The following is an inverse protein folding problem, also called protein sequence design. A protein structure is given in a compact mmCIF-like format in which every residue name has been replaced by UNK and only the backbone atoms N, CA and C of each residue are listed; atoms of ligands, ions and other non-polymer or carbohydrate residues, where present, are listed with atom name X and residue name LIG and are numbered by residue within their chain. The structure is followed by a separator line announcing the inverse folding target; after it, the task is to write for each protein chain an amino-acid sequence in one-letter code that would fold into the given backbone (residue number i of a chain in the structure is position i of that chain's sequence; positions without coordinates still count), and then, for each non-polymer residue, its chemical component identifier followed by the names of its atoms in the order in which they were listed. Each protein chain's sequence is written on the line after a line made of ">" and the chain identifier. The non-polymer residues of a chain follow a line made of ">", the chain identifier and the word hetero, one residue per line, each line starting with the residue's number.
data_IF_870599337183
#
_entry.id   IF_870599337183
#
_cell.length_a   1.000
_cell.length_b   1.000
_cell.length_c   1.000
_cell.angle_alpha   90.00
_cell.angle_beta   90.00
_cell.angle_gamma   90.00
#
_symmetry.space_group_name_H-M   'P 1'
#
loop_
_entity.id
_entity.type
_entity.pdbx_description
1 polymer ?
#
# COMPACT_ATOMS: atom_id res chain seq x y z
N UNK A 1 0.60 11.19 14.20
CA UNK A 1 -0.51 10.55 14.06
C UNK A 1 -0.88 10.22 15.77
N UNK A 2 -1.86 10.64 16.30
CA UNK A 2 -2.43 10.59 17.39
C UNK A 2 -3.61 8.88 17.47
N UNK A 3 -3.17 8.27 18.94
CA UNK A 3 -3.62 7.14 19.35
C UNK A 3 -4.69 7.39 20.37
N UNK A 4 -5.81 6.53 20.18
CA UNK A 4 -7.02 5.95 20.71
C UNK A 4 -6.64 4.93 20.98
N UNK A 5 -6.76 3.88 22.56
CA UNK A 5 -6.95 3.30 23.35
C UNK A 5 -7.84 2.78 23.87
N UNK A 6 -8.41 1.94 24.37
CA UNK A 6 -9.32 1.42 25.00
C UNK A 6 -8.61 -0.36 25.07
N UNK A 7 -9.16 -0.51 26.15
CA UNK A 7 -9.17 -1.74 26.37
C UNK A 7 -8.80 -3.34 25.41
N UNK A 8 -10.11 -3.02 24.38
CA UNK A 8 -10.01 -4.08 23.31
C UNK A 8 -9.88 -3.71 22.20
N UNK A 9 -8.88 -2.33 22.10
CA UNK A 9 -8.95 -1.64 20.68
C UNK A 9 -8.08 -0.55 20.44
N UNK A 10 -7.42 -0.50 19.61
CA UNK A 10 -6.82 0.85 19.31
C UNK A 10 -7.03 1.68 17.79
N UNK A 11 -6.96 2.47 18.05
CA UNK A 11 -7.14 3.35 16.68
C UNK A 11 -5.82 4.47 16.48
N UNK A 12 -4.82 4.35 15.47
CA UNK A 12 -3.98 5.17 15.18
C UNK A 12 -4.72 6.04 13.89
N UNK A 13 -4.55 7.41 13.77
CA UNK A 13 -4.71 8.11 12.82
C UNK A 13 -3.84 9.46 12.59
N UNK A 14 -4.38 10.55 11.68
CA UNK A 14 -3.92 11.44 11.38
C UNK A 14 -4.59 12.67 11.53
N UNK A 15 -4.61 13.18 12.81
CA UNK A 15 -5.51 14.64 13.25
C UNK A 15 -5.77 15.74 11.96
N UNK A 16 -4.46 15.68 11.13
CA UNK A 16 -4.66 17.18 10.22
C UNK A 16 -5.34 16.67 8.62
N UNK A 17 -4.99 15.24 8.39
CA UNK A 17 -6.17 14.83 7.46
C UNK A 17 -7.23 14.06 7.64
N UNK A 18 -8.00 14.10 9.06
CA UNK A 18 -9.17 13.79 9.74
C UNK A 18 -10.18 15.02 10.65
N UNK A 19 -9.02 16.18 9.72
CA UNK A 19 -9.92 17.14 10.36
C UNK A 19 -10.88 17.47 10.29
N UNK A 20 -11.77 17.51 9.31
CA UNK A 20 -13.83 17.63 9.32
C UNK A 20 -13.82 16.34 10.13
N UNK A 21 -13.61 15.33 10.68
CA UNK A 21 -14.12 14.85 11.41
C UNK A 21 -13.76 14.66 12.65
N UNK A 22 -15.24 14.86 13.48
CA UNK A 22 -15.62 15.42 14.75
C UNK A 22 -14.70 14.25 15.87
N UNK A 23 -14.06 14.68 16.95
CA UNK A 23 -13.41 13.41 17.91
C UNK A 23 -14.29 12.51 18.36
N UNK A 24 -15.46 12.77 18.44
CA UNK A 24 -16.06 11.63 18.80
C UNK A 24 -16.62 10.55 18.16
N UNK A 25 -16.34 10.63 16.77
CA UNK A 25 -16.66 10.03 15.79
C UNK A 25 -15.80 8.99 15.00
N UNK A 26 -14.41 9.09 15.39
CA UNK A 26 -12.96 8.56 15.01
C UNK A 26 -13.19 7.49 14.74
N UNK A 27 -13.78 6.61 15.35
CA UNK A 27 -13.87 5.45 15.56
C UNK A 27 -14.75 4.39 14.67
N UNK A 28 -15.98 5.04 14.32
CA UNK A 28 -16.84 4.99 12.97
C UNK A 28 -16.40 5.46 11.63
N UNK A 29 -15.40 6.01 11.43
CA UNK A 29 -14.70 6.06 9.97
C UNK A 29 -14.08 4.79 9.83
N UNK A 30 -14.50 3.86 10.15
CA UNK A 30 -13.70 2.06 9.39
C UNK A 30 -14.66 1.28 9.26
N UNK A 31 -16.43 2.42 9.31
CA UNK A 31 -17.06 1.42 8.66
C UNK A 31 -18.13 2.50 7.47
N UNK A 32 -18.20 1.69 6.27
CA UNK A 32 -18.48 2.27 5.41
C UNK A 32 -19.84 3.11 5.48
N UNK A 33 -20.58 2.70 6.31
CA UNK A 33 -22.21 3.20 6.70
C UNK A 33 -22.19 4.53 7.07
N UNK A 34 -21.02 4.82 8.01
CA UNK A 34 -20.73 6.40 8.27
C UNK A 34 -20.62 7.09 7.30
N UNK A 35 -19.74 6.75 6.16
CA UNK A 35 -19.36 7.12 4.64
C UNK A 35 -20.47 7.82 4.07
N UNK A 36 -21.46 6.62 3.92
CA UNK A 36 -22.37 6.89 3.33
C UNK A 36 -23.24 7.55 3.42
N UNK A 37 -23.81 8.32 4.72
CA UNK A 37 -24.37 8.98 5.74
C UNK A 37 -23.66 10.10 5.07
N UNK A 38 -22.48 10.48 5.50
CA UNK A 38 -22.21 11.93 5.26
C UNK A 38 -21.85 12.08 3.57
N UNK A 39 -21.95 11.10 2.41
CA UNK A 39 -22.02 10.81 1.18
C UNK A 39 -21.04 11.17 0.67
N UNK A 40 -19.71 10.54 1.10
CA UNK A 40 -18.15 10.94 0.77
C UNK A 40 -17.75 9.76 0.40
N UNK A 41 -18.19 8.78 -0.19
CA UNK A 41 -18.25 7.45 -0.94
C UNK A 41 -17.99 7.58 -2.26
N UNK A 42 -16.78 7.37 -2.64
CA UNK A 42 -16.59 8.35 -4.34
C UNK A 42 -16.49 7.28 -5.12
N UNK A 43 -16.72 5.77 -4.63
CA UNK A 43 -16.41 4.58 -5.43
C UNK A 43 -15.92 3.63 -4.37
N UNK A 44 -15.53 2.36 -5.22
CA UNK A 44 -15.25 0.94 -4.91
C UNK A 44 -14.27 0.65 -5.61
N UNK A 45 -13.43 -0.71 -4.74
CA UNK A 45 -12.63 -1.57 -6.17
C UNK A 45 -12.79 -2.94 -4.72
N UNK A 46 -13.19 -4.09 -6.15
CA UNK A 46 -13.20 -5.62 -5.50
C UNK A 46 -11.98 -6.07 -5.48
N UNK A 47 -11.60 -7.29 -4.21
CA UNK A 47 -10.41 -7.81 -4.53
C UNK A 47 -10.82 -9.32 -3.49
N UNK A 48 -9.91 -9.11 -2.06
CA UNK A 48 -10.25 -9.94 -0.50
C UNK A 48 -11.12 -9.56 -0.09
N UNK A 49 -11.20 -8.08 -0.67
CA UNK A 49 -12.93 -7.85 0.19
C UNK A 49 -12.94 -6.05 -0.53
N UNK A 50 -14.08 -5.59 -0.23
CA UNK A 50 -14.50 -4.13 -0.59
C UNK A 50 -13.39 -3.16 -0.25
N UNK A 51 -12.77 -2.40 -0.87
CA UNK A 51 -11.89 -0.90 -0.57
C UNK A 51 -13.32 -0.18 -1.40
N UNK A 52 -13.29 0.57 0.20
CA UNK A 52 -14.28 1.89 -0.38
C UNK A 52 -13.29 3.32 -0.36
N UNK A 53 -13.81 4.16 -2.14
CA UNK A 53 -12.92 5.33 -1.53
C UNK A 53 -14.02 6.44 -1.30
N UNK A 54 -13.23 7.22 -0.02
CA UNK A 54 -13.34 7.38 0.80
C UNK A 54 -12.67 9.54 0.17
N UNK A 55 -13.91 10.51 -0.05
CA UNK A 55 -13.40 11.84 -0.36
C UNK A 55 -13.15 12.31 0.80
N UNK A 56 -11.83 13.07 1.42
CA UNK A 56 -12.19 13.47 2.25
C UNK A 56 -11.50 15.20 2.05
N UNK A 57 -11.60 16.00 2.85
CA UNK A 57 -10.83 17.48 2.66
C UNK A 57 -9.57 17.31 2.15
N UNK A 58 -9.34 17.62 0.89
CA UNK A 58 -7.65 17.73 -0.09
C UNK A 58 -7.18 16.39 -0.27
N UNK A 59 -8.10 15.35 -0.07
CA UNK A 59 -7.38 14.10 -0.38
C UNK A 59 -8.50 12.41 -0.43
N UNK A 60 -8.25 11.51 -1.41
CA UNK A 60 -9.12 10.88 -1.18
C UNK A 60 -8.23 9.80 -0.51
N UNK A 61 -9.18 8.80 0.15
CA UNK A 61 -9.13 8.03 0.90
C UNK A 61 -9.15 6.22 0.36
N UNK A 62 -8.18 5.01 0.53
CA UNK A 62 -8.82 3.82 0.17
C UNK A 62 -8.99 3.43 1.70
N UNK A 63 -10.21 2.94 2.04
CA UNK A 63 -10.50 2.49 3.41
C UNK A 63 -10.58 0.32 2.97
N UNK A 64 -10.23 0.24 3.59
CA UNK A 64 -9.72 -1.56 3.27
C UNK A 64 -9.91 -2.00 4.73
N UNK A 65 -10.87 -3.61 4.59
CA UNK A 65 -10.96 -4.44 5.95
C UNK A 65 -9.81 -5.33 5.53
N UNK A 66 -9.13 -5.99 6.71
CA UNK A 66 -8.13 -6.55 6.24
C UNK A 66 -8.42 -8.44 6.24
N UNK A 67 -8.09 -9.27 5.15
CA UNK A 67 -8.69 -10.31 5.02
C UNK A 67 -7.58 -11.07 4.57
N UNK A 68 -7.75 -12.61 5.31
CA UNK A 68 -7.09 -13.79 5.07
C UNK A 68 -7.21 -13.99 3.66
N UNK A 69 -5.57 -14.06 2.63
CA UNK A 69 -5.96 -14.87 1.38
C UNK A 69 -5.93 -16.19 1.64
N UNK A 70 -5.70 -17.28 0.59
CA UNK A 70 -5.39 -18.75 0.42
C UNK A 70 -6.33 -19.61 1.34
N UNK A 71 -6.55 -20.94 0.95
CA UNK A 71 -7.75 -21.53 1.41
C UNK A 71 -7.84 -21.66 2.88
N UNK A 72 -7.06 -21.17 4.13
CA UNK A 72 -6.99 -20.82 5.14
C UNK A 72 -8.45 -19.40 5.58
N UNK A 73 -8.36 -18.97 4.53
CA UNK A 73 -9.00 -17.52 4.63
C UNK A 73 -10.79 -18.05 4.17
N UNK A 74 -10.68 -19.17 3.54
CA UNK A 74 -12.34 -19.81 3.71
C UNK A 74 -12.94 -20.61 4.99
N UNK A 75 -12.39 -20.71 6.19
CA UNK A 75 -12.55 -21.01 7.23
C UNK A 75 -12.42 -19.79 8.42
N UNK A 76 -11.44 -18.30 8.33
CA UNK A 76 -11.15 -17.68 9.60
C UNK A 76 -10.54 -16.71 8.60
N UNK A 77 -11.62 -15.80 8.27
CA UNK A 77 -11.59 -15.07 7.10
C UNK A 77 -11.39 -13.59 7.26
N UNK A 78 -11.01 -13.06 8.42
CA UNK A 78 -10.42 -11.72 8.90
C UNK A 78 -9.55 -11.65 10.54
N UNK A 79 -9.74 -12.65 11.07
CA UNK A 79 -8.85 -13.04 12.41
C UNK A 79 -7.61 -13.33 12.51
N UNK A 80 -6.73 -12.49 13.06
CA UNK A 80 -5.10 -12.81 13.63
C UNK A 80 -5.02 -13.25 14.89
N UNK A 81 -3.86 -13.60 15.00
CA UNK A 81 -3.33 -14.09 16.37
C UNK A 81 -2.91 -12.44 16.81
N UNK A 82 -3.43 -12.29 18.03
CA UNK A 82 -2.97 -10.93 18.76
C UNK A 82 -1.90 -11.33 19.62
N UNK A 83 -0.69 -10.38 19.61
CA UNK A 83 0.57 -10.46 20.61
C UNK A 83 0.56 -9.39 21.41
N UNK A 84 0.65 -7.91 20.77
CA UNK A 84 0.23 -6.63 21.12
C UNK A 84 -0.31 -5.87 19.93
N UNK A 85 -0.63 -4.61 20.17
CA UNK A 85 -1.08 -3.55 18.98
C UNK A 85 -0.19 -3.16 17.83
N UNK A 86 1.09 -2.91 18.25
CA UNK A 86 2.18 -2.68 17.29
C UNK A 86 2.51 -3.57 16.35
N UNK A 87 2.56 -5.04 16.94
CA UNK A 87 2.84 -5.41 15.84
C UNK A 87 1.64 -6.48 15.40
N UNK A 88 0.04 -5.82 15.26
CA UNK A 88 -0.79 -5.88 14.18
C UNK A 88 -0.37 -5.52 12.75
N UNK A 89 -1.12 -5.98 12.09
CA UNK A 89 -0.78 -5.85 10.47
C UNK A 89 -0.93 -4.21 10.22
N UNK A 90 -1.91 -3.75 10.38
CA UNK A 90 -2.85 -2.33 10.47
C UNK A 90 -1.60 -1.71 11.13
N UNK A 91 -1.23 -1.58 12.33
CA UNK A 91 -0.13 -0.54 12.86
C UNK A 91 1.33 -0.86 12.07
N UNK A 92 1.92 -2.09 12.28
CA UNK A 92 3.12 -3.07 10.90
C UNK A 92 2.93 -1.56 9.83
N UNK A 93 1.89 -1.88 8.86
CA UNK A 93 1.53 -1.21 7.59
C UNK A 93 1.33 0.16 7.49
N UNK A 94 1.02 0.52 8.68
CA UNK A 94 1.20 2.74 8.74
C UNK A 94 2.07 2.92 8.99
N UNK A 95 3.64 1.94 10.04
CA UNK A 95 4.38 2.59 10.12
C UNK A 95 5.67 2.16 9.04
N UNK A 96 5.39 1.06 8.41
CA UNK A 96 5.90 1.49 7.43
C UNK A 96 5.77 2.38 6.10
N UNK A 97 4.26 2.99 6.10
CA UNK A 97 4.56 4.16 5.05
C UNK A 97 4.26 5.10 5.81
N UNK A 98 4.60 5.40 7.17
CA UNK A 98 5.28 6.46 7.85
C UNK A 98 6.58 6.27 7.42
N UNK A 99 7.62 5.78 7.75
CA UNK A 99 9.46 5.19 7.04
C UNK A 99 9.44 5.50 5.93
N UNK A 100 8.68 5.20 4.82
CA UNK A 100 8.83 5.59 3.14
C UNK A 100 8.14 6.93 3.47
N UNK A 101 7.16 7.56 3.51
CA UNK A 101 7.26 9.07 3.44
C UNK A 101 8.39 9.79 3.90
N UNK A 102 8.70 10.29 5.26
CA UNK A 102 9.49 10.54 5.43
C UNK A 102 11.18 10.31 4.67
N UNK A 103 11.33 9.30 3.95
CA UNK A 103 12.76 8.23 3.34
C UNK A 103 12.09 9.49 2.25
N UNK A 104 10.98 9.80 1.55
CA UNK A 104 11.09 10.90 0.32
C UNK A 104 10.43 9.86 -1.08
N UNK A 105 10.06 8.77 -0.43
CA UNK A 105 9.23 7.34 -1.42
C UNK A 105 7.95 7.73 -1.65
N UNK A 106 7.85 7.96 -2.94
CA UNK A 106 6.26 8.11 -3.48
C UNK A 106 5.25 6.75 -2.92
N UNK A 107 4.46 6.82 -1.71
CA UNK A 107 3.93 5.74 -1.22
C UNK A 107 2.52 6.25 -0.87
N UNK A 108 1.58 6.06 -0.92
CA UNK A 108 0.12 6.27 -0.22
C UNK A 108 0.41 7.05 1.16
N UNK A 109 -0.03 8.14 1.52
CA UNK A 109 -0.21 8.48 3.06
C UNK A 109 -0.95 7.90 3.58
N UNK A 110 -0.57 7.59 4.57
CA UNK A 110 -0.67 6.61 6.15
C UNK A 110 -1.98 7.91 6.47
N UNK A 111 -3.34 7.11 6.58
CA UNK A 111 -4.29 8.05 7.21
C UNK A 111 -4.56 7.77 8.13
N UNK A 112 -5.32 6.75 8.47
CA UNK A 112 -5.81 6.01 9.63
C UNK A 112 -5.52 4.13 10.14
N UNK A 113 -5.27 3.87 10.78
CA UNK A 113 -5.48 2.14 11.18
C UNK A 113 -6.43 1.94 12.21
N UNK A 114 -6.88 0.59 12.45
CA UNK A 114 -7.93 0.09 13.70
C UNK A 114 -7.43 -1.02 13.78
N UNK A 115 -7.11 -1.39 15.06
CA UNK A 115 -6.92 -2.62 15.33
C UNK A 115 -8.42 -3.12 16.72
N UNK A 116 -8.95 -4.29 16.63
CA UNK A 116 -9.91 -4.63 17.25
C UNK A 116 -9.83 -5.89 18.03
N UNK A 117 -9.37 -6.51 19.44
CA UNK A 117 -8.96 -7.56 19.84
C UNK A 117 -10.36 -8.25 20.30
N UNK A 118 -10.69 -9.10 20.48
CA UNK A 118 -11.75 -10.41 20.72
C UNK A 118 -10.69 -11.63 21.25
N UNK A 119 -10.50 -11.55 22.62
CA UNK A 119 -9.98 -12.57 23.38
C UNK A 119 -8.45 -12.73 22.74
N UNK A 120 -7.46 -13.88 22.29
CA UNK A 120 -6.61 -13.99 21.51
C UNK A 120 -6.38 -13.23 20.02
N UNK A 121 -7.76 -12.82 19.31
CA UNK A 121 -7.35 -12.65 18.13
C UNK A 121 -7.58 -11.34 18.09
N UNK A 122 -7.44 -10.75 16.75
CA UNK A 122 -7.80 -9.27 16.30
C UNK A 122 -8.13 -9.60 15.22
N UNK A 123 -8.93 -7.76 14.64
CA UNK A 123 -9.95 -7.64 13.68
C UNK A 123 -8.62 -6.63 13.17
N UNK A 124 -8.37 -5.53 11.55
CA UNK A 124 -7.98 -4.71 11.01
C UNK A 124 -7.86 -3.95 10.02
N UNK A 125 -8.16 -2.82 10.13
CA UNK A 125 -9.01 -1.59 9.04
C UNK A 125 -7.79 -0.49 8.73
N UNK A 126 -7.54 -0.68 7.07
CA UNK A 126 -6.45 0.73 7.08
C UNK A 126 -7.51 1.60 6.35
N UNK A 127 -7.17 2.93 6.85
CA UNK A 127 -6.89 3.68 5.45
C UNK A 127 -5.97 4.82 5.28
N UNK A 128 -5.68 4.63 3.97
CA UNK A 128 -4.39 5.04 3.17
C UNK A 128 -5.18 6.09 2.23
N UNK A 129 -4.34 6.92 1.69
CA UNK A 129 -4.28 7.33 -0.09
C UNK A 129 -5.24 6.66 -0.83
N UNK A 130 -5.54 7.24 -1.67
CA UNK A 130 -6.35 6.63 -2.63
C UNK A 130 -5.00 7.78 -3.62
N UNK A 131 -4.37 7.25 -4.64
CA UNK A 131 -3.48 8.10 -5.54
C UNK A 131 -4.64 8.07 -6.83
N UNK A 132 -5.12 9.30 -6.76
CA UNK A 132 -5.86 9.93 -7.73
C UNK A 132 -5.52 9.61 -9.31
N UNK A 133 -6.49 9.41 -9.99
CA UNK A 133 -6.01 9.10 -11.19
C UNK A 133 -5.06 8.53 -11.93
N UNK A 134 -4.14 7.60 -11.11
CA UNK A 134 -2.96 6.19 -11.06
C UNK A 134 -4.12 5.08 -11.89
N UNK A 135 -2.99 4.51 -12.33
CA UNK A 135 -3.25 3.19 -13.04
C UNK A 135 -2.05 2.18 -12.67
N UNK A 136 -2.23 0.91 -12.44
CA UNK A 136 -1.19 -0.09 -12.51
C UNK A 136 -0.16 -0.23 -12.93
N UNK A 137 0.52 -0.95 -13.12
CA UNK A 137 1.93 -0.41 -14.82
C UNK A 137 1.57 -1.57 -15.49
N UNK A 138 0.62 -2.74 -15.23
CA UNK A 138 0.07 -3.74 -16.15
C UNK A 138 -0.83 -3.24 -17.35
N UNK A 139 -1.72 -2.41 -16.56
CA UNK A 139 -2.84 -1.64 -17.12
C UNK A 139 -2.82 -0.42 -18.24
N UNK A 140 -1.45 -0.16 -18.05
CA UNK A 140 -0.79 0.86 -18.91
C UNK A 140 -0.41 0.36 -20.10
N UNK A 141 0.83 -0.76 -19.85
CA UNK A 141 1.75 -1.29 -20.39
C UNK A 141 0.97 -2.41 -21.24
N UNK A 142 -0.26 -2.52 -21.08
CA UNK A 142 -0.94 -3.57 -22.23
C UNK A 142 -1.69 -2.65 -23.31
N UNK A 143 -1.62 -1.65 -23.19
CA UNK A 143 -2.48 -0.44 -24.31
C UNK A 143 -1.03 0.05 -24.97
N UNK A 144 0.20 0.15 -23.87
CA UNK A 144 1.36 1.47 -24.65
C UNK A 144 2.69 0.84 -24.02
N UNK A 145 3.96 0.75 -24.39
CA UNK A 145 4.70 0.82 -23.83
C UNK A 145 5.44 1.97 -23.49
N UNK A 146 6.14 1.98 -22.74
CA UNK A 146 6.34 3.49 -21.52
C UNK A 146 8.04 3.23 -21.79
N UNK A 147 8.30 5.01 -21.71
CA UNK A 147 9.74 5.66 -22.06
C UNK A 147 10.69 5.17 -21.13
N UNK A 148 12.02 4.29 -21.51
CA UNK A 148 13.30 4.67 -20.76
C UNK A 148 13.45 5.53 -19.28
N UNK A 149 12.36 6.87 -19.37
CA UNK A 149 12.56 7.48 -18.29
C UNK A 149 12.18 6.85 -17.38
N UNK A 150 10.52 6.94 -17.35
CA UNK A 150 9.67 5.65 -16.56
C UNK A 150 10.04 4.67 -15.47
N UNK A 151 10.73 3.96 -16.24
CA UNK A 151 11.70 2.63 -15.98
C UNK A 151 12.56 3.18 -15.17
N UNK A 152 13.45 4.00 -15.54
CA UNK A 152 14.29 4.77 -14.58
C UNK A 152 14.13 5.33 -13.48
N UNK A 153 12.82 6.06 -13.49
CA UNK A 153 12.30 6.47 -12.17
C UNK A 153 11.73 5.40 -11.20
N UNK A 154 10.95 4.28 -11.70
CA UNK A 154 10.67 3.29 -11.21
C UNK A 154 12.26 2.28 -10.02
N UNK A 155 12.74 2.34 -10.73
CA UNK A 155 14.08 2.10 -10.11
C UNK A 155 14.64 3.22 -8.93
N UNK A 156 14.60 4.01 -9.37
CA UNK A 156 14.76 5.20 -8.37
C UNK A 156 13.71 5.29 -6.98
N UNK A 157 12.31 5.00 -7.48
CA UNK A 157 11.46 4.73 -6.10
C UNK A 157 11.78 3.32 -5.61
N UNK A 158 11.94 2.32 -6.44
CA UNK A 158 12.41 1.02 -5.27
C UNK A 158 14.11 1.17 -4.61
N UNK A 159 14.85 1.86 -5.23
CA UNK A 159 15.97 2.23 -4.56
C UNK A 159 16.06 3.47 -2.92
N UNK A 160 15.23 4.37 -2.86
CA UNK A 160 15.04 4.88 -1.93
C UNK A 160 14.41 3.87 -0.50
N UNK A 161 13.11 3.47 -1.05
CA UNK A 161 12.87 2.03 -0.15
C UNK A 161 13.54 1.45 0.05
N UNK A 162 14.58 0.80 -0.42
CA UNK A 162 15.12 -0.15 0.27
C UNK A 162 16.55 0.31 0.68
N UNK A 163 16.67 1.39 0.69
CA UNK A 163 17.83 2.92 1.64
C UNK A 163 17.08 3.03 2.91
N UNK A 164 15.55 3.13 2.89
CA UNK A 164 15.02 3.35 4.26
C UNK A 164 14.67 2.16 4.56
N UNK A 165 15.50 0.90 4.41
CA UNK A 165 15.46 -0.61 4.87
C UNK A 165 13.99 -0.93 4.60
N UNK A 166 13.32 -1.00 4.05
CA UNK A 166 12.39 -1.40 4.11
C UNK A 166 12.20 -2.66 2.92
N UNK A 167 11.86 -3.96 3.31
CA UNK A 167 11.94 -5.15 2.11
C UNK A 167 10.13 -5.09 2.24
N UNK A 168 9.89 -5.00 0.48
CA UNK A 168 8.64 -5.08 -0.03
C UNK A 168 8.18 -6.52 -0.09
N UNK A 169 7.96 -7.56 0.10
CA UNK A 169 7.42 -8.92 0.80
C UNK A 169 6.75 -9.22 -0.55
N UNK A 170 6.34 -8.51 -1.08
CA UNK A 170 5.76 -8.71 -2.26
C UNK A 170 5.93 -8.08 -3.63
N UNK A 171 6.87 -7.27 -3.77
CA UNK A 171 6.90 -5.97 -4.91
C UNK A 171 6.48 -6.67 -6.42
N UNK A 172 5.84 -6.17 -6.22
CA UNK A 172 5.32 -6.94 -8.37
C UNK A 172 4.97 -5.83 -8.69
N UNK A 173 4.59 -5.84 -10.45
CA UNK A 173 4.27 -5.07 -11.28
C UNK A 173 2.86 -4.37 -10.87
N UNK A 174 1.94 -5.36 -10.45
CA UNK A 174 0.86 -4.61 -10.14
C UNK A 174 1.02 -3.72 -9.14
N UNK A 175 2.13 -3.73 -8.02
CA UNK A 175 2.18 -2.54 -6.51
C UNK A 175 3.05 -1.62 -7.35
N UNK A 176 3.00 -1.53 -8.20
CA UNK A 176 3.43 -0.11 -8.80
C UNK A 176 2.55 0.89 -9.50
N UNK A 177 1.80 2.17 -9.19
CA UNK A 177 1.25 2.84 -9.93
C UNK A 177 1.83 3.67 -11.01
N UNK A 178 1.01 4.35 -12.13
CA UNK A 178 1.56 5.63 -12.61
C UNK A 178 0.37 6.55 -12.64
N UNK A 179 0.65 7.59 -12.13
CA UNK A 179 -0.44 8.45 -11.79
C UNK A 179 -0.07 9.46 -13.61
N UNK A 180 -1.26 10.75 -13.85
CA UNK A 180 -1.32 10.99 -14.91
C UNK A 180 -0.09 11.94 -15.03
N UNK A 181 0.51 12.64 -13.81
CA UNK A 181 1.94 13.16 -14.36
C UNK A 181 3.40 12.17 -14.40
N UNK A 182 3.38 10.69 -14.77
CA UNK A 182 3.75 9.94 -15.29
C UNK A 182 4.92 9.37 -13.79
N UNK A 183 4.36 10.01 -12.48
CA UNK A 183 5.50 9.57 -11.04
C UNK A 183 4.98 8.82 -10.88
N UNK A 184 5.83 7.92 -10.20
CA UNK A 184 5.82 6.37 -9.71
C UNK A 184 5.75 6.48 -8.59
N UNK A 185 4.67 5.24 -8.03
CA UNK A 185 3.81 4.93 -6.53
C UNK A 185 4.59 3.67 -6.51
N UNK A 186 4.87 3.28 -5.20
CA UNK A 186 4.87 1.76 -4.39
C UNK A 186 3.72 1.61 -3.82
N UNK A 187 2.88 0.68 -3.93
CA UNK A 187 1.71 0.22 -3.00
C UNK A 187 1.48 -0.74 -2.48
N UNK A 188 0.81 -1.11 -1.65
CA UNK A 188 0.21 -2.14 -0.89
C UNK A 188 1.50 -3.11 -0.10
N UNK A 189 1.77 -2.34 1.33
CA UNK A 189 2.85 -2.75 1.98
C UNK A 189 2.44 -4.17 3.42
N UNK A 190 1.33 -4.78 2.73
CA UNK A 190 1.18 -5.50 3.68
C UNK A 190 2.13 -6.87 4.11
N UNK A 191 2.24 -6.85 5.43
CA UNK A 191 3.50 -7.67 5.65
C UNK A 191 5.28 -7.21 5.11
N UNK A 192 5.20 -6.10 4.74
CA UNK A 192 5.89 -5.57 4.50
C UNK A 192 6.69 -4.86 5.76
N UNK A 193 8.13 -4.71 6.34
CA UNK A 193 8.75 -3.80 7.15
C UNK A 193 10.18 -3.83 7.15
N UNK A 194 10.64 -3.47 8.02
CA UNK A 194 12.61 -2.91 7.91
C UNK A 194 12.97 -4.16 8.24
N UNK A 195 14.30 -4.16 7.15
CA UNK A 195 14.89 -5.70 7.64
C UNK A 195 16.58 -4.82 7.18
N UNK A 196 17.16 -5.39 8.69
CA UNK A 196 18.60 -5.26 8.23
C UNK A 196 19.03 -6.15 7.02
N UNK A 197 20.47 -5.06 6.76
CA UNK A 197 21.44 -5.83 5.57
C UNK A 197 20.64 -5.43 4.29
N UNK A 198 21.27 -6.33 3.65
CA UNK A 198 21.12 -6.15 1.95
C UNK A 198 20.60 -7.38 1.03
N UNK A 199 21.09 -8.43 1.45
CA UNK A 199 20.53 -9.88 0.93
C UNK A 199 18.92 -10.05 0.67
N UNK A 200 18.01 -9.45 0.90
CA UNK A 200 17.20 -9.11 0.14
C UNK A 200 16.57 -8.27 -0.85
N UNK A 201 17.48 -7.18 -0.89
CA UNK A 201 17.51 -6.28 -2.76
C UNK A 201 16.84 -7.26 -2.98
N UNK A 202 18.45 -8.17 -3.65
CA UNK A 202 18.14 -8.44 -5.05
C UNK A 202 16.93 -9.56 -4.68
N UNK A 203 16.39 -10.10 -3.89
CA UNK A 203 15.38 -10.93 -3.86
C UNK A 203 14.16 -10.07 -4.54
N UNK A 204 13.85 -9.04 -3.74
CA UNK A 204 12.86 -8.20 -4.58
C UNK A 204 12.79 -7.80 -5.93
N UNK A 205 14.18 -7.31 -6.28
CA UNK A 205 14.17 -7.29 -7.62
C UNK A 205 14.02 -8.62 -8.75
N UNK A 206 14.83 -9.46 -8.38
CA UNK A 206 14.15 -11.08 -8.82
C UNK A 206 12.62 -11.84 -8.74
N UNK A 207 11.84 -10.50 -7.87
CA UNK A 207 10.46 -10.42 -7.97
C UNK A 207 9.93 -9.99 -8.69
N UNK A 208 10.22 -8.66 -8.65
CA UNK A 208 9.57 -8.07 -9.69
C UNK A 208 9.99 -7.89 -10.82
N UNK A 209 11.51 -8.40 -11.47
CA UNK A 209 11.40 -8.94 -12.91
C UNK A 209 10.50 -10.32 -13.08
N UNK A 210 10.10 -11.20 -12.38
CA UNK A 210 9.74 -12.50 -12.52
C UNK A 210 8.27 -11.99 -12.73
N UNK A 211 7.26 -10.64 -12.26
CA UNK A 211 6.40 -10.49 -12.25
C UNK A 211 6.09 -9.72 -13.96
N UNK A 212 7.21 -8.71 -14.39
CA UNK A 212 7.04 -8.69 -15.81
C UNK A 212 7.42 -9.41 -16.80
N UNK A 213 8.14 -10.26 -16.49
CA UNK A 213 8.04 -11.77 -17.28
C UNK A 213 6.54 -12.42 -17.62
N UNK A 214 5.95 -12.76 -16.35
CA UNK A 214 4.64 -13.54 -16.20
C UNK A 214 3.78 -12.63 -16.87
N UNK A 215 3.64 -11.29 -16.52
CA UNK A 215 2.65 -10.63 -16.97
C UNK A 215 2.70 -10.64 -19.13
N UNK A 216 3.95 -10.52 -19.32
CA UNK A 216 4.50 -10.73 -20.59
C UNK A 216 3.43 -11.94 -21.84
N UNK A 217 4.00 -12.66 -20.73
CA UNK A 217 3.28 -14.09 -21.35
C UNK A 217 1.36 -13.95 -20.78
N UNK A 218 1.00 -13.40 -19.73
CA UNK A 218 -0.38 -13.63 -19.41
C UNK A 218 -1.64 -12.55 -19.66
N UNK A 219 -0.63 -11.32 -20.27
CA UNK A 219 -1.97 -10.28 -20.52
C UNK A 219 -1.11 -9.42 -21.62
N UNK A 220 0.35 -9.96 -22.52
CA UNK A 220 0.57 -9.27 -23.61
C UNK A 220 0.92 -7.90 -23.55
N UNK A 221 1.45 -7.47 -22.31
CA UNK A 221 2.31 -6.56 -21.81
C UNK A 221 3.18 -5.96 -22.87
N UNK A 222 3.51 -4.67 -23.52
CA UNK A 222 4.55 -3.97 -24.37
C UNK A 222 5.59 -3.82 -23.24
N UNK A 223 6.47 -4.91 -22.85
CA UNK A 223 7.56 -5.22 -21.95
C UNK A 223 8.56 -5.35 -22.80
N UNK A 224 9.51 -5.63 -22.91
CA UNK A 224 10.76 -6.30 -23.39
C UNK A 224 12.05 -6.41 -22.37
N UNK A 225 12.85 -7.17 -22.62
CA UNK A 225 13.56 -7.84 -21.56
C UNK A 225 14.83 -6.56 -21.19
N UNK A 226 14.93 -6.00 -22.54
CA UNK A 226 16.20 -5.19 -22.15
C UNK A 226 15.53 -3.79 -21.78
N UNK A 227 14.20 -3.68 -21.39
CA UNK A 227 13.70 -2.56 -20.79
C UNK A 227 13.95 -2.54 -19.14
N UNK A 228 14.67 -3.68 -18.83
CA UNK A 228 14.85 -4.36 -17.48
C UNK A 228 15.93 -3.56 -17.19
N UNK A 229 16.98 -3.29 -18.18
CA UNK A 229 18.14 -2.22 -18.21
C UNK A 229 17.80 -0.70 -17.74
N UNK A 230 17.03 -0.15 -18.08
CA UNK A 230 16.41 1.06 -17.53
C UNK A 230 16.18 1.20 -16.54
N UNK A 231 15.47 0.00 -16.02
CA UNK A 231 14.87 -0.01 -13.80
C UNK A 231 16.43 -0.29 -13.37
N UNK A 232 17.31 -0.94 -13.61
CA UNK A 232 18.44 -1.26 -13.51
C UNK A 232 19.27 0.14 -13.10
N UNK A 233 19.34 0.58 -13.88
CA UNK A 233 19.88 1.84 -14.41
C UNK A 233 19.24 3.26 -13.56
N UNK A 234 18.37 3.21 -13.21
CA UNK A 234 17.56 4.19 -12.54
C UNK A 234 18.11 3.81 -10.98
N UNK A 235 18.11 2.26 -10.52
CA UNK A 235 17.96 1.53 -9.06
C UNK A 235 19.76 1.89 -8.92
N UNK A 236 20.93 1.53 -9.43
CA UNK A 236 22.05 2.01 -9.52
C UNK A 236 22.33 3.90 -9.22
N UNK A 237 21.34 4.23 -10.11
CA UNK A 237 22.18 5.83 -9.77
C UNK A 237 21.34 6.40 -8.61
N UNK A 238 20.26 6.06 -8.26
CA UNK A 238 20.01 6.31 -6.61
C UNK A 238 20.38 6.20 -5.67
N UNK A 239 22.12 5.81 -5.64
CA UNK A 239 23.12 5.79 -5.19
C UNK A 239 23.84 7.45 -4.51
N UNK A 240 23.22 8.65 -4.94
CA UNK A 240 23.95 9.74 -4.39
C UNK A 240 22.98 10.83 -3.23
#
# INVERSE_FOLDING_TARGET
>A
MDTISTKNQTIWYDPELLAQVPEGDIAQIFESEYWQQQDAISGSAQGRGTTWFIQLDGIQAALRHYRRGGLFGKLVEDQYRFSDWESTRCAMELNVLKVLANAGVNVPKPIAARAIKSGLLYRADLMSERIPNAKDLVDVLVTNPIDADIYQKIGQEIRKMHDAGVNHTDLNIHNILLDDSQKVWIIDFDKCGQQAGDDWKEGNLNRLKRSFLKEVNKRQIQWQESDWGYLNDGYMLGVM
#
